data_IF_556604666148
#
_entry.id   IF_556604666148
#
_cell.length_a   1.000
_cell.length_b   1.000
_cell.length_c   1.000
_cell.angle_alpha   90.00
_cell.angle_beta   90.00
_cell.angle_gamma   90.00
#
_symmetry.space_group_name_H-M   'P 1'
#
loop_
_entity.id
_entity.type
_entity.pdbx_description
1 polymer ?
#
# COMPACT_ATOMS: atom_id res chain seq x y z
N UNK A 1 -44.01 -3.34 -54.02
CA UNK A 1 -42.79 -4.52 -53.87
C UNK A 1 -41.46 -3.81 -53.54
N UNK A 2 -41.39 -2.70 -52.74
CA UNK A 2 -39.88 -2.05 -52.91
C UNK A 2 -39.92 -1.77 -51.39
N UNK A 3 -40.96 -1.92 -50.38
CA UNK A 3 -40.47 -1.21 -49.41
C UNK A 3 -39.79 -2.11 -47.87
N UNK A 4 -40.24 -3.68 -48.71
CA UNK A 4 -39.70 -4.88 -47.51
C UNK A 4 -38.37 -5.40 -47.88
N UNK A 5 -37.59 -4.74 -48.92
CA UNK A 5 -36.26 -5.21 -48.66
C UNK A 5 -35.52 -4.05 -48.60
N UNK A 6 -35.85 -2.66 -48.69
CA UNK A 6 -34.98 -1.73 -47.88
C UNK A 6 -34.79 -1.38 -46.42
N UNK A 7 -36.23 -2.21 -45.67
CA UNK A 7 -36.49 -2.69 -44.33
C UNK A 7 -35.39 -4.02 -43.54
N UNK A 8 -35.37 -4.72 -44.91
CA UNK A 8 -34.27 -5.74 -44.18
C UNK A 8 -33.06 -5.44 -44.51
N UNK A 9 -32.58 -4.75 -45.42
CA UNK A 9 -31.15 -4.28 -45.81
C UNK A 9 -30.90 -3.40 -44.51
N UNK A 10 -32.21 -2.03 -43.83
CA UNK A 10 -31.12 -1.79 -43.02
C UNK A 10 -31.11 -1.88 -42.04
N UNK A 11 -31.72 -2.98 -41.41
CA UNK A 11 -31.72 -4.20 -40.10
C UNK A 11 -30.41 -4.40 -40.15
N UNK A 12 -29.86 -5.40 -41.33
CA UNK A 12 -28.71 -5.79 -41.47
C UNK A 12 -27.81 -5.05 -41.57
N UNK A 13 -27.38 -3.83 -41.77
CA UNK A 13 -26.85 -2.73 -41.99
C UNK A 13 -26.38 -2.40 -40.19
N UNK A 14 -27.59 -2.25 -39.60
CA UNK A 14 -27.50 -1.83 -38.08
C UNK A 14 -26.73 -3.07 -37.33
N UNK A 15 -27.40 -3.93 -37.45
CA UNK A 15 -26.22 -5.36 -37.06
C UNK A 15 -24.89 -5.18 -37.33
N UNK A 16 -24.55 -5.25 -38.61
CA UNK A 16 -23.00 -5.47 -38.41
C UNK A 16 -22.88 -3.97 -38.07
N UNK A 17 -23.01 -3.27 -37.30
CA UNK A 17 -22.16 -2.43 -36.55
C UNK A 17 -22.10 -2.46 -35.65
N UNK A 18 -23.08 -2.72 -35.21
CA UNK A 18 -23.17 -3.11 -33.54
C UNK A 18 -22.45 -4.10 -32.81
N UNK A 19 -22.13 -5.36 -34.05
CA UNK A 19 -21.47 -6.16 -33.82
C UNK A 19 -19.59 -5.71 -33.35
N UNK A 20 -19.42 -5.33 -33.58
CA UNK A 20 -17.93 -4.79 -33.46
C UNK A 20 -18.25 -4.09 -32.02
N UNK A 21 -18.72 -3.13 -31.62
CA UNK A 21 -18.65 -2.64 -30.54
C UNK A 21 -19.45 -3.51 -29.27
N UNK A 22 -20.53 -4.36 -29.73
CA UNK A 22 -20.37 -5.58 -28.19
C UNK A 22 -19.02 -6.26 -28.15
N UNK A 23 -18.68 -6.55 -29.44
CA UNK A 23 -17.20 -7.63 -28.95
C UNK A 23 -15.95 -6.55 -28.37
N UNK A 24 -15.84 -5.47 -29.07
CA UNK A 24 -14.83 -4.66 -28.23
C UNK A 24 -15.73 -4.23 -26.71
N UNK A 25 -17.01 -4.35 -26.49
CA UNK A 25 -17.18 -4.15 -24.84
C UNK A 25 -16.83 -5.42 -24.46
N UNK A 26 -17.17 -6.60 -24.82
CA UNK A 26 -16.74 -7.33 -24.20
C UNK A 26 -15.66 -8.16 -23.79
N UNK A 27 -14.77 -7.51 -24.72
CA UNK A 27 -13.28 -7.45 -24.24
C UNK A 27 -12.65 -6.96 -23.56
N UNK A 28 -13.02 -5.12 -23.61
CA UNK A 28 -12.57 -4.62 -22.47
C UNK A 28 -13.25 -4.90 -21.10
N UNK A 29 -14.23 -5.55 -20.88
CA UNK A 29 -15.13 -6.32 -19.51
C UNK A 29 -14.04 -7.43 -19.79
N UNK A 30 -13.57 -8.49 -20.37
CA UNK A 30 -12.81 -8.89 -19.81
C UNK A 30 -11.16 -9.09 -19.37
N UNK A 31 -10.62 -7.84 -20.07
CA UNK A 31 -9.21 -7.10 -19.59
C UNK A 31 -9.44 -6.40 -18.66
N UNK A 32 -10.42 -5.76 -17.96
CA UNK A 32 -10.41 -5.38 -16.90
C UNK A 32 -10.84 -6.14 -15.96
N UNK A 33 -11.73 -7.15 -16.05
CA UNK A 33 -12.27 -8.10 -14.82
C UNK A 33 -10.68 -8.85 -14.62
N UNK A 34 -9.97 -9.69 -15.77
CA UNK A 34 -8.76 -10.00 -15.72
C UNK A 34 -7.52 -9.48 -15.34
N UNK A 35 -7.32 -8.45 -14.75
CA UNK A 35 -6.48 -7.09 -14.51
C UNK A 35 -6.90 -6.85 -13.12
N UNK A 36 -7.95 -6.58 -12.40
CA UNK A 36 -8.34 -6.85 -11.02
C UNK A 36 -8.08 -8.09 -10.23
N UNK A 37 -8.05 -8.70 -11.08
CA UNK A 37 -7.67 -10.33 -10.61
C UNK A 37 -6.37 -10.67 -10.08
N UNK A 38 -5.23 -9.85 -11.02
CA UNK A 38 -3.78 -9.98 -11.02
C UNK A 38 -3.26 -9.01 -9.97
N UNK A 39 -3.58 -7.75 -9.96
CA UNK A 39 -3.30 -6.59 -9.33
C UNK A 39 -2.76 -6.78 -7.95
N UNK A 40 -3.89 -7.54 -7.31
CA UNK A 40 -3.13 -8.04 -5.85
C UNK A 40 -2.02 -8.84 -5.32
N UNK A 41 -1.92 -9.76 -6.95
CA UNK A 41 -0.68 -10.72 -6.96
C UNK A 41 1.09 -9.71 -7.07
N UNK A 42 0.74 -9.06 -8.92
CA UNK A 42 1.18 -8.20 -8.14
C UNK A 42 1.66 -6.95 -7.55
N UNK A 43 1.14 -6.57 -6.73
CA UNK A 43 1.19 -5.52 -5.55
C UNK A 43 2.08 -7.02 -4.50
N UNK A 44 1.48 -7.74 -4.24
CA UNK A 44 1.84 -8.58 -3.68
C UNK A 44 3.90 -9.39 -4.11
N UNK A 45 3.86 -9.38 -5.19
CA UNK A 45 5.32 -9.58 -5.69
C UNK A 45 6.16 -8.72 -5.79
N UNK A 46 5.39 -7.04 -5.39
CA UNK A 46 6.57 -6.11 -5.75
C UNK A 46 7.06 -5.35 -4.61
N UNK A 47 6.18 -5.86 -2.99
CA UNK A 47 6.57 -5.67 -1.94
C UNK A 47 8.43 -5.75 -1.48
N UNK A 48 8.81 -7.22 -1.79
CA UNK A 48 10.32 -6.71 -1.68
C UNK A 48 11.39 -6.04 -2.13
N UNK A 49 10.93 -6.06 -3.73
CA UNK A 49 12.08 -5.02 -4.12
C UNK A 49 11.48 -3.18 -3.27
N UNK A 50 10.69 -3.07 -2.95
CA UNK A 50 10.15 -1.67 -2.33
C UNK A 50 10.76 -2.03 -0.97
N UNK A 51 11.08 -2.76 -0.23
CA UNK A 51 11.72 -3.01 0.76
C UNK A 51 13.31 -3.11 0.68
N UNK A 52 13.87 -3.04 -0.11
CA UNK A 52 14.84 -3.20 -0.69
C UNK A 52 15.20 -1.52 -1.37
N UNK A 53 14.69 -0.63 -1.47
CA UNK A 53 14.74 0.55 -1.76
C UNK A 53 14.65 1.62 -0.34
N UNK A 54 14.44 0.76 0.93
CA UNK A 54 14.39 1.28 2.33
C UNK A 54 15.96 1.02 2.92
N UNK A 55 16.50 0.39 2.24
CA UNK A 55 18.52 -0.05 2.55
C UNK A 55 19.22 0.96 1.69
N UNK A 56 18.72 2.28 0.87
CA UNK A 56 19.43 2.77 0.33
C UNK A 56 20.14 3.95 1.02
N UNK A 57 21.07 4.12 0.98
CA UNK A 57 21.62 5.84 1.80
C UNK A 57 21.04 6.85 1.30
N UNK A 58 20.67 7.10 -0.10
CA UNK A 58 19.90 8.15 -0.30
C UNK A 58 18.14 8.35 0.44
N UNK A 59 17.91 9.60 1.07
CA UNK A 59 16.56 9.77 1.77
C UNK A 59 15.64 9.69 0.99
N UNK A 60 16.06 10.40 -0.28
CA UNK A 60 14.60 10.84 -1.16
C UNK A 60 14.48 9.05 -1.70
N UNK A 61 15.56 8.38 -2.07
CA UNK A 61 15.28 6.58 -2.66
C UNK A 61 14.12 5.95 -1.25
N UNK A 62 14.94 6.59 0.05
CA UNK A 62 14.04 5.49 1.39
C UNK A 62 12.78 5.94 1.06
N UNK A 63 12.81 7.28 1.02
CA UNK A 63 11.07 8.02 1.04
C UNK A 63 10.18 7.12 0.39
N UNK A 64 10.75 7.43 -0.83
CA UNK A 64 10.09 6.80 -1.93
C UNK A 64 9.63 5.09 -2.15
N UNK A 65 10.86 4.04 -1.37
CA UNK A 65 10.32 3.08 -0.81
C UNK A 65 8.94 2.90 0.41
N UNK A 66 8.98 4.15 1.07
CA UNK A 66 7.94 3.64 2.15
C UNK A 66 6.78 4.32 1.45
N UNK A 67 6.86 5.43 0.44
CA UNK A 67 5.82 5.88 -0.32
C UNK A 67 4.73 4.81 -0.87
N UNK A 68 5.72 3.90 -1.32
CA UNK A 68 5.41 2.87 -2.71
C UNK A 68 4.48 1.77 -1.58
N UNK A 69 5.33 1.11 -0.62
CA UNK A 69 4.85 0.50 0.29
C UNK A 69 3.86 0.69 0.61
N UNK A 70 3.35 1.78 1.39
CA UNK A 70 2.10 2.58 2.07
C UNK A 70 1.24 2.17 0.57
N UNK A 71 1.06 2.49 -0.90
CA UNK A 71 0.34 2.62 -1.77
C UNK A 71 0.30 0.92 -1.88
N UNK A 72 0.96 -0.04 -1.85
CA UNK A 72 0.97 -1.64 -2.00
C UNK A 72 -0.49 -1.92 -0.95
N UNK A 73 0.11 -1.66 0.54
CA UNK A 73 -0.47 -2.41 1.37
C UNK A 73 -2.10 -1.84 1.10
N UNK A 74 -2.38 -1.31 0.52
CA UNK A 74 -3.97 -0.70 0.09
C UNK A 74 -4.85 -2.64 -0.49
N UNK A 75 -3.63 -3.39 -0.84
CA UNK A 75 -3.80 -4.70 -1.45
C UNK A 75 -3.61 -5.73 -0.03
N UNK A 76 -4.76 -6.58 0.53
CA UNK A 76 -4.21 -7.05 1.71
C UNK A 76 -3.23 -8.18 1.35
N UNK A 77 -2.96 -8.68 0.24
CA UNK A 77 -2.30 -10.06 -0.34
C UNK A 77 -0.72 -8.95 0.25
N UNK A 78 -0.47 -7.94 -0.02
CA UNK A 78 0.68 -7.45 -0.14
C UNK A 78 1.02 -6.97 1.36
N UNK A 79 0.02 -6.32 2.08
CA UNK A 79 -0.03 -6.21 3.59
C UNK A 79 0.70 -7.67 4.21
N UNK A 80 0.08 -8.84 4.09
CA UNK A 80 0.32 -9.54 4.63
C UNK A 80 1.95 -10.17 4.26
N UNK A 81 2.10 -10.05 2.76
CA UNK A 81 3.09 -10.01 2.13
C UNK A 81 4.43 -9.47 3.36
N UNK A 82 4.50 -7.51 3.64
CA UNK A 82 5.33 -7.16 4.17
C UNK A 82 5.51 -7.54 5.30
N UNK A 83 4.22 -8.05 6.12
CA UNK A 83 4.48 -8.05 7.16
C UNK A 83 5.57 -9.69 7.42
N UNK A 84 4.83 -10.66 6.64
CA UNK A 84 6.19 -12.37 6.15
C UNK A 84 7.64 -11.74 6.23
N UNK A 85 7.83 -10.45 5.11
CA UNK A 85 9.09 -9.74 4.68
C UNK A 85 10.21 -8.84 5.71
N UNK A 86 9.44 -8.83 6.86
CA UNK A 86 9.86 -7.94 8.28
C UNK A 86 9.74 -6.76 8.18
N UNK A 87 8.70 -5.99 7.42
CA UNK A 87 8.70 -4.64 7.27
C UNK A 87 8.77 -3.93 8.45
N UNK A 88 7.99 -4.16 9.83
CA UNK A 88 8.24 -3.71 11.16
C UNK A 88 9.48 -3.27 11.44
N UNK A 89 10.24 -5.05 11.42
CA UNK A 89 11.91 -4.40 11.44
C UNK A 89 12.48 -3.39 10.77
N UNK A 90 11.89 -3.42 9.71
CA UNK A 90 13.13 -2.19 8.71
C UNK A 90 12.79 -0.82 8.96
N UNK A 91 10.99 -0.84 9.26
CA UNK A 91 10.94 0.72 9.57
C UNK A 91 11.14 1.15 10.55
N UNK A 92 11.00 0.45 11.94
CA UNK A 92 11.47 0.58 13.28
C UNK A 92 13.11 1.24 13.03
N UNK A 93 14.11 0.23 12.58
CA UNK A 93 15.45 0.60 12.21
C UNK A 93 15.57 2.38 11.59
N UNK A 94 15.21 2.66 10.86
CA UNK A 94 14.61 4.01 10.17
C UNK A 94 14.64 4.57 10.82
N UNK A 95 13.99 4.77 12.25
CA UNK A 95 13.10 5.57 13.27
C UNK A 95 14.42 5.54 14.23
N UNK A 96 15.08 4.55 14.66
CA UNK A 96 16.25 4.43 15.08
C UNK A 96 17.93 4.65 14.82
N UNK A 97 17.87 5.04 13.30
CA UNK A 97 18.92 5.40 12.40
C UNK A 97 19.56 6.62 13.16
N UNK A 98 20.46 6.48 14.28
CA UNK A 98 21.31 8.29 14.42
C UNK A 98 21.00 9.13 13.08
N UNK A 99 20.94 10.34 13.57
CA UNK A 99 20.74 11.72 12.28
C UNK A 99 19.50 10.92 11.62
N UNK A 100 18.40 10.42 11.33
CA UNK A 100 17.62 10.34 10.29
C UNK A 100 17.41 11.46 9.83
N UNK A 101 16.80 11.74 8.52
CA UNK A 101 16.04 12.37 8.01
C UNK A 101 14.66 12.55 8.50
N UNK A 102 14.18 13.43 8.99
CA UNK A 102 12.44 14.42 9.71
C UNK A 102 11.77 13.50 8.52
N UNK A 103 11.92 13.85 7.39
CA UNK A 103 11.15 13.26 6.11
C UNK A 103 11.05 11.65 6.32
N UNK A 104 12.31 10.96 6.02
CA UNK A 104 12.39 9.37 6.13
C UNK A 104 11.69 9.00 7.89
N UNK A 105 11.79 9.48 8.83
CA UNK A 105 11.25 9.15 10.14
C UNK A 105 9.31 9.26 10.17
N UNK A 106 9.19 10.30 9.41
CA UNK A 106 7.19 10.29 8.95
C UNK A 106 6.77 9.61 7.98
N UNK A 107 7.87 9.43 6.81
CA UNK A 107 7.26 8.45 6.11
C UNK A 107 7.67 6.99 6.42
N UNK A 108 7.96 6.87 7.18
CA UNK A 108 8.55 5.05 8.18
C UNK A 108 7.15 5.08 8.83
N UNK A 109 6.51 6.27 10.11
CA UNK A 109 6.23 6.38 11.14
C UNK A 109 4.69 6.08 10.02
N UNK A 110 4.40 7.18 9.22
CA UNK A 110 3.57 6.48 8.34
C UNK A 110 3.34 4.91 7.68
N UNK A 111 4.21 4.95 7.67
CA UNK A 111 4.06 3.15 6.64
C UNK A 111 3.95 2.38 8.29
N UNK A 112 4.63 2.65 9.30
CA UNK A 112 4.12 1.70 10.60
C UNK A 112 2.67 1.75 11.03
N UNK A 113 2.01 3.18 10.50
CA UNK A 113 0.64 3.41 10.76
C UNK A 113 -0.03 2.12 10.28
N UNK A 114 0.00 2.24 8.73
CA UNK A 114 -0.53 1.40 7.33
C UNK A 114 -0.24 0.37 7.62
N UNK A 115 0.77 -0.22 8.12
CA UNK A 115 1.54 -1.37 8.68
C UNK A 115 0.27 -1.84 9.99
N UNK A 116 0.13 -1.39 10.45
CA UNK A 116 -0.82 -1.75 11.74
C UNK A 116 -2.15 -1.92 12.01
N UNK A 117 -2.79 -1.31 10.41
CA UNK A 117 -4.25 -1.54 10.12
C UNK A 117 -4.65 -2.78 10.18
N UNK A 118 -4.07 -3.82 9.95
CA UNK A 118 -4.51 -5.48 10.64
C UNK A 118 -3.78 -5.66 11.56
N UNK A 119 -3.99 -6.49 12.33
CA UNK A 119 -3.74 -7.48 13.62
C UNK A 119 -2.36 -8.12 13.32
N UNK A 120 -2.12 -9.05 11.99
CA UNK A 120 -0.66 -9.50 12.22
C UNK A 120 -0.07 -8.41 11.54
N UNK A 121 0.13 -7.46 11.19
CA UNK A 121 0.34 -6.21 11.55
C UNK A 121 0.98 -5.83 12.44
N UNK A 122 0.33 -5.46 13.49
CA UNK A 122 0.17 -4.80 15.00
C UNK A 122 1.30 -5.84 15.77
N UNK A 123 0.80 -6.93 15.91
CA UNK A 123 1.76 -8.59 16.56
C UNK A 123 3.01 -8.30 15.85
N UNK A 124 3.39 -7.70 14.33
CA UNK A 124 4.55 -7.89 13.60
C UNK A 124 5.53 -6.57 14.75
N UNK A 125 4.42 -5.87 14.44
CA UNK A 125 5.35 -4.16 15.27
C UNK A 125 5.51 -4.88 16.48
N UNK A 126 4.65 -5.76 17.20
CA UNK A 126 5.13 -5.89 18.75
C UNK A 126 6.58 -6.53 18.95
N UNK A 127 6.45 -7.65 18.53
CA UNK A 127 7.24 -9.16 18.13
C UNK A 127 8.52 -8.42 17.86
N UNK A 128 8.77 -7.24 17.19
CA UNK A 128 9.86 -7.02 16.42
C UNK A 128 10.69 -5.51 17.48
N UNK A 129 9.84 -5.61 18.80
CA UNK A 129 10.15 -4.50 19.67
C UNK A 129 9.34 -3.09 19.58
N UNK A 130 8.69 -2.91 18.77
CA UNK A 130 7.73 -1.70 18.27
C UNK A 130 7.56 -0.96 19.26
N UNK A 131 7.14 -0.98 20.76
CA UNK A 131 7.11 -0.25 21.73
C UNK A 131 8.17 0.51 22.34
N UNK A 132 9.13 -0.40 22.57
CA UNK A 132 10.18 0.13 23.69
C UNK A 132 11.26 1.29 21.93
N UNK A 133 10.86 1.08 20.79
CA UNK A 133 11.62 1.72 19.71
C UNK A 133 10.77 2.90 19.45
N UNK A 134 9.08 2.85 19.65
CA UNK A 134 8.40 3.85 19.70
C UNK A 134 8.18 5.19 21.01
N UNK A 135 9.00 4.69 22.08
CA UNK A 135 8.74 5.39 23.49
C UNK A 135 10.22 5.79 23.17
N UNK A 136 11.37 5.35 22.77
CA UNK A 136 12.87 5.33 22.60
C UNK A 136 12.38 6.74 21.85
N UNK A 137 11.77 7.09 20.60
CA UNK A 137 11.62 7.81 19.20
C UNK A 137 10.64 9.05 20.70
N UNK A 138 10.04 8.64 21.10
CA UNK A 138 9.08 9.43 21.78
C UNK A 138 9.85 10.61 22.85
N UNK A 139 10.77 10.11 23.34
CA UNK A 139 12.06 10.99 24.44
C UNK A 139 13.32 11.30 23.85
N UNK A 140 13.26 10.75 22.58
CA UNK A 140 14.32 11.76 21.81
C UNK A 140 14.34 12.78 20.69
N UNK A 141 12.41 12.75 20.39
CA UNK A 141 12.16 13.72 19.26
C UNK A 141 12.17 15.07 19.73
N UNK A 142 12.72 15.93 19.22
CA UNK A 142 12.48 17.81 19.59
C UNK A 142 11.35 17.83 18.76
N UNK A 143 10.22 18.49 19.36
CA UNK A 143 8.82 18.83 18.93
C UNK A 143 9.33 20.64 17.61
N UNK A 144 8.95 19.84 16.97
CA UNK A 144 8.41 21.15 16.07
C UNK A 144 7.42 20.99 15.18
N UNK A 145 7.00 21.99 14.33
CA UNK A 145 5.69 21.95 13.25
C UNK A 145 6.18 20.91 12.60
N UNK A 146 7.22 20.16 11.89
CA UNK A 146 7.31 18.70 10.83
C UNK A 146 7.80 17.79 11.59
N UNK A 147 7.34 17.17 13.09
CA UNK A 147 7.25 16.28 14.18
C UNK A 147 6.47 15.97 14.84
N UNK A 148 4.95 17.10 14.34
CA UNK A 148 3.43 16.71 15.46
C UNK A 148 3.05 15.57 14.69
N UNK A 149 2.87 15.50 13.66
CA UNK A 149 2.66 13.88 12.90
C UNK A 149 2.89 12.78 13.36
N UNK A 150 4.42 12.90 13.22
CA UNK A 150 4.87 11.43 13.36
C UNK A 150 5.29 10.86 14.98
N UNK A 151 5.04 12.33 16.04
CA UNK A 151 4.53 12.09 17.72
C UNK A 151 3.42 11.82 17.64
N UNK A 152 1.94 12.45 17.07
CA UNK A 152 0.99 11.68 17.02
C UNK A 152 0.60 10.26 16.57
N UNK A 153 0.92 10.15 15.30
CA UNK A 153 1.05 8.55 15.20
C UNK A 153 1.86 7.76 15.70
N UNK A 154 3.05 8.06 16.68
CA UNK A 154 3.97 7.53 17.22
C UNK A 154 2.94 6.99 18.77
N UNK A 155 2.32 7.95 19.13
CA UNK A 155 1.47 7.79 20.26
C UNK A 155 -0.08 7.01 19.76
N UNK A 156 -0.80 7.02 18.99
CA UNK A 156 -1.77 6.08 18.55
C UNK A 156 -1.27 4.47 18.10
N UNK A 157 0.05 4.69 17.75
CA UNK A 157 0.59 3.16 17.36
C UNK A 157 1.08 2.49 19.04
N UNK A 158 1.48 3.32 19.93
CA UNK A 158 1.43 2.96 21.28
C UNK A 158 0.19 2.38 21.95
N UNK A 159 -0.55 3.31 21.97
CA UNK A 159 -2.08 2.82 22.34
C UNK A 159 -2.21 1.82 21.80
N UNK A 160 -2.52 1.63 20.19
CA UNK A 160 -2.84 0.01 19.76
C UNK A 160 -1.83 -1.53 20.07
N UNK A 161 -0.82 -1.17 20.37
CA UNK A 161 0.42 -2.11 20.80
C UNK A 161 -0.37 -2.17 22.38
N UNK A 162 -0.95 -1.45 23.32
CA UNK A 162 -1.14 -1.91 24.54
C UNK A 162 -2.29 -2.24 24.21
N UNK A 163 -3.48 -2.49 23.60
CA UNK A 163 -4.49 -2.76 23.62
C UNK A 163 -4.36 -3.89 23.08
N UNK A 164 -3.34 -4.82 22.25
CA UNK A 164 -2.95 -6.11 21.91
C UNK A 164 -2.64 -7.10 22.98
N UNK A 165 -1.92 -6.23 23.92
CA UNK A 165 -1.61 -6.54 25.31
C UNK A 165 -2.05 -7.32 26.27
N UNK A 166 -3.34 -7.14 26.18
CA UNK A 166 -4.50 -6.84 27.04
C UNK A 166 -5.81 -8.64 26.71
N UNK A 167 -5.36 -8.97 25.54
CA UNK A 167 -5.38 -10.25 24.73
C UNK A 167 -4.76 -11.37 25.42
#
# INVERSE_FOLDING_TARGET
>A
MSTATEEEAATAAVHDTLRPKILRFFALLMIFGAGLNVLPSVAASSVGNTLSLMEAQEPFIVKAGCSRLQLLMRAEAARQRAVQQGAARKLLRLLQAPGADEGVVDYAMATLEKLADCEEGLVSLRDEGGQAALEAYLAGVQRSPMTEDAIYRAQQLLAALAQLGDI
#
